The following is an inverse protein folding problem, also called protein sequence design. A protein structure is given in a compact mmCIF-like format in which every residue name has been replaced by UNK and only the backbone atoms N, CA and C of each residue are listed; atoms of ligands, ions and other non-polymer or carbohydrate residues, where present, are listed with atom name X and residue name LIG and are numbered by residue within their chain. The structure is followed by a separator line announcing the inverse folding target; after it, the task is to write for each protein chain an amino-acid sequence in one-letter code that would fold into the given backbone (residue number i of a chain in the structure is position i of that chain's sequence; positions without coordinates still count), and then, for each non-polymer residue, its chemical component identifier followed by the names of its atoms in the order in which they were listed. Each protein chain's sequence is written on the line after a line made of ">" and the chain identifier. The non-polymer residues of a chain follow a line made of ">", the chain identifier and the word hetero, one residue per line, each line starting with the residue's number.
data_IF_115046100274
#
_entry.id   IF_115046100274
#
_cell.length_a   1.000
_cell.length_b   1.000
_cell.length_c   1.000
_cell.angle_alpha   90.00
_cell.angle_beta   90.00
_cell.angle_gamma   90.00
#
_symmetry.space_group_name_H-M   'P 1'
#
loop_
_entity.id
_entity.type
_entity.pdbx_description
1 polymer ?
#
# COMPACT_ATOMS: atom_id res chain seq x y z
N UNK A 1 25.33 -4.67 -10.75
CA UNK A 1 24.18 -5.49 -11.07
C UNK A 1 22.97 -4.71 -10.94
N UNK A 2 23.04 -4.00 -9.19
CA UNK A 2 22.00 -3.76 -8.69
C UNK A 2 21.74 -1.79 -9.37
N UNK A 3 22.97 -1.03 -10.06
CA UNK A 3 22.82 0.16 -10.85
C UNK A 3 22.15 -0.14 -12.23
N UNK A 4 21.94 -1.25 -12.76
CA UNK A 4 21.27 -1.30 -13.90
C UNK A 4 19.34 -1.69 -13.46
N UNK A 5 19.58 -2.19 -12.22
CA UNK A 5 18.02 -2.24 -12.03
C UNK A 5 17.46 -1.13 -11.16
N UNK A 6 18.69 -0.05 -10.69
CA UNK A 6 17.92 0.93 -10.37
C UNK A 6 17.78 2.41 -11.62
N UNK A 7 19.13 2.02 -12.21
CA UNK A 7 18.61 3.10 -13.60
C UNK A 7 17.62 2.50 -14.21
N UNK A 8 16.68 1.27 -14.16
CA UNK A 8 15.52 0.60 -14.94
C UNK A 8 14.46 1.65 -14.22
N UNK A 9 14.54 1.05 -13.03
CA UNK A 9 13.37 1.62 -12.36
C UNK A 9 13.17 2.94 -12.28
N UNK A 10 14.33 4.29 -12.23
CA UNK A 10 14.13 5.43 -12.61
C UNK A 10 13.70 5.69 -14.04
N UNK A 11 14.09 5.14 -14.93
CA UNK A 11 13.34 5.18 -16.21
C UNK A 11 12.30 4.81 -16.80
N UNK A 12 11.42 3.79 -15.51
CA UNK A 12 10.15 3.61 -15.74
C UNK A 12 9.01 4.82 -14.74
N UNK A 13 9.92 5.00 -13.57
CA UNK A 13 9.33 5.98 -12.92
C UNK A 13 9.12 7.42 -13.89
N UNK A 14 10.29 7.72 -14.52
CA UNK A 14 9.88 8.89 -15.76
C UNK A 14 9.04 8.61 -16.36
N UNK A 15 8.90 7.41 -17.17
CA UNK A 15 8.07 7.63 -18.14
C UNK A 15 6.69 6.77 -17.54
N UNK A 16 6.44 6.61 -16.75
CA UNK A 16 5.15 6.56 -15.88
C UNK A 16 4.85 8.43 -15.87
N UNK A 17 5.21 8.96 -15.16
CA UNK A 17 5.31 10.35 -14.54
C UNK A 17 4.88 11.10 -16.19
N UNK A 18 5.72 10.91 -17.06
CA UNK A 18 5.42 11.62 -18.40
C UNK A 18 4.41 11.32 -19.47
N UNK A 19 4.15 9.74 -19.18
CA UNK A 19 2.90 9.30 -20.11
C UNK A 19 2.02 8.35 -19.25
N UNK A 20 0.45 8.71 -18.50
CA UNK A 20 -0.22 7.68 -18.12
C UNK A 20 -0.68 6.26 -18.97
N UNK A 21 -0.59 6.65 -20.65
CA UNK A 21 -0.84 5.46 -21.37
C UNK A 21 0.40 4.72 -21.21
N UNK A 22 1.44 4.63 -21.11
CA UNK A 22 2.94 4.13 -20.69
C UNK A 22 2.55 2.63 -19.66
N UNK A 23 1.86 3.36 -18.33
CA UNK A 23 1.52 2.43 -17.30
C UNK A 23 0.23 1.47 -18.52
N UNK A 24 -0.36 1.47 -18.80
CA UNK A 24 -1.36 1.32 -19.63
C UNK A 24 -1.24 0.21 -20.02
N UNK A 25 -0.22 0.51 -20.92
CA UNK A 25 0.62 -0.36 -22.18
C UNK A 25 1.36 -1.51 -21.63
N UNK A 26 1.81 -1.24 -20.29
CA UNK A 26 2.60 -2.21 -19.60
C UNK A 26 2.08 -3.18 -19.06
N UNK A 27 0.61 -2.85 -18.71
CA UNK A 27 -0.39 -3.42 -18.36
C UNK A 27 -0.85 -4.48 -19.76
N UNK A 28 -1.47 -4.02 -20.88
CA UNK A 28 -2.18 -4.64 -21.48
C UNK A 28 -1.00 -5.08 -22.15
N UNK A 29 0.43 -5.25 -22.74
CA UNK A 29 1.19 -6.32 -22.94
C UNK A 29 1.63 -7.50 -22.23
N UNK A 30 1.19 -7.79 -20.83
CA UNK A 30 0.79 -8.64 -19.95
C UNK A 30 -0.55 -9.49 -20.34
N UNK A 31 -1.44 -9.11 -20.63
CA UNK A 31 -2.88 -9.78 -20.56
C UNK A 31 -2.46 -10.62 -21.91
N UNK A 32 -1.33 -10.38 -22.71
CA UNK A 32 -1.51 -10.89 -23.91
C UNK A 32 -0.79 -12.22 -23.81
N UNK A 33 0.36 -12.52 -23.13
CA UNK A 33 1.02 -13.20 -22.86
C UNK A 33 0.12 -14.50 -22.43
N UNK A 34 -0.59 -14.39 -21.46
CA UNK A 34 -1.37 -15.56 -20.74
C UNK A 34 -2.63 -15.88 -21.79
N UNK A 35 -2.42 -16.89 -22.96
CA UNK A 35 -3.02 -17.86 -23.72
C UNK A 35 -2.91 -19.17 -23.02
N UNK A 36 -3.90 -20.10 -23.22
CA UNK A 36 -4.09 -21.24 -22.85
C UNK A 36 -2.08 -22.06 -23.28
N UNK A 37 -2.32 -22.87 -22.27
CA UNK A 37 -1.14 -23.48 -22.85
C UNK A 37 -1.72 -24.74 -22.27
N UNK A 38 -1.79 -25.97 -23.21
CA UNK A 38 -2.42 -27.27 -23.56
C UNK A 38 -1.88 -28.29 -22.50
N UNK A 39 -3.49 -28.82 -21.76
CA UNK A 39 -2.72 -29.41 -20.91
C UNK A 39 -2.75 -31.39 -21.59
N UNK A 40 -1.74 -31.64 -21.95
CA UNK A 40 -1.75 -33.00 -22.27
C UNK A 40 -0.41 -33.54 -20.96
N UNK A 41 -1.18 -34.88 -20.21
CA UNK A 41 -0.47 -35.25 -19.59
C UNK A 41 0.65 -36.23 -19.45
N UNK A 42 1.47 -36.02 -18.42
CA UNK A 42 2.42 -37.75 -18.08
C UNK A 42 2.59 -37.91 -16.60
N UNK A 43 2.53 -39.32 -16.39
CA UNK A 43 2.85 -39.79 -15.08
C UNK A 43 4.37 -40.01 -14.77
N UNK A 44 4.93 -40.04 -13.95
CA UNK A 44 6.41 -40.57 -13.15
C UNK A 44 6.79 -40.02 -12.25
N UNK A 45 7.15 -40.76 -11.48
CA UNK A 45 7.72 -40.48 -10.03
C UNK A 45 9.59 -40.79 -10.16
N UNK A 46 9.83 -40.04 -8.60
CA UNK A 46 10.82 -41.00 -7.90
C UNK A 46 11.73 -39.74 -7.80
N UNK A 47 12.22 -39.51 -6.06
CA UNK A 47 13.31 -39.45 -4.93
C UNK A 47 14.27 -37.92 -5.46
N UNK A 48 13.98 -37.48 -4.43
CA UNK A 48 15.26 -37.45 -3.35
C UNK A 48 16.09 -36.03 -3.90
N UNK A 49 16.56 -35.14 -2.95
CA UNK A 49 17.81 -34.18 -2.42
C UNK A 49 17.49 -33.05 -2.83
N UNK A 50 17.60 -32.03 -1.60
CA UNK A 50 18.08 -30.80 -1.01
C UNK A 50 17.50 -29.19 -1.55
N UNK A 51 17.77 -28.74 -0.23
CA UNK A 51 17.01 -27.47 -0.18
C UNK A 51 17.22 -26.17 -1.06
N UNK A 52 16.48 -26.31 -2.22
CA UNK A 52 16.95 -25.06 -3.24
C UNK A 52 16.41 -23.96 -2.66
N UNK A 53 17.08 -22.50 -2.24
CA UNK A 53 16.14 -21.81 -1.95
C UNK A 53 15.52 -21.24 -3.15
N UNK A 54 14.11 -20.51 -2.70
CA UNK A 54 12.68 -20.51 -3.60
C UNK A 54 13.72 -19.22 -4.50
N UNK A 55 13.82 -19.54 -5.75
CA UNK A 55 13.83 -18.61 -6.82
C UNK A 55 12.62 -19.34 -7.46
N UNK A 56 11.50 -18.28 -6.82
CA UNK A 56 10.57 -18.52 -7.75
C UNK A 56 10.18 -17.16 -8.65
N UNK A 57 11.58 -17.17 -9.62
CA UNK A 57 11.01 -16.30 -10.73
C UNK A 57 10.15 -16.18 -11.87
N UNK A 58 9.30 -16.45 -10.77
CA UNK A 58 7.99 -16.87 -12.44
C UNK A 58 7.83 -16.10 -12.96
N UNK A 59 7.86 -15.83 -14.12
CA UNK A 59 7.15 -15.06 -15.17
C UNK A 59 6.12 -13.90 -14.88
N UNK A 60 6.06 -13.43 -13.98
CA UNK A 60 5.63 -12.25 -13.56
C UNK A 60 5.74 -11.24 -13.75
N UNK A 61 4.39 -10.47 -14.22
CA UNK A 61 3.96 -8.87 -14.74
C UNK A 61 5.09 -8.29 -13.84
N UNK A 62 5.02 -6.48 -14.23
CA UNK A 62 6.32 -5.81 -13.29
C UNK A 62 4.90 -5.57 -12.19
N UNK A 63 3.72 -5.41 -12.22
CA UNK A 63 3.14 -5.67 -11.00
C UNK A 63 3.34 -6.38 -10.31
N UNK A 64 3.61 -7.45 -10.72
CA UNK A 64 3.16 -9.26 -9.93
C UNK A 64 4.62 -8.96 -8.86
N UNK A 65 5.85 -7.97 -9.65
CA UNK A 65 7.44 -8.08 -9.18
C UNK A 65 7.36 -7.02 -8.20
N UNK A 66 6.28 -5.60 -8.38
CA UNK A 66 7.00 -4.63 -7.62
C UNK A 66 5.89 -4.90 -6.41
N UNK A 67 4.24 -5.78 -6.38
CA UNK A 67 4.32 -6.29 -5.31
C UNK A 67 5.09 -6.63 -3.83
N UNK A 68 5.48 -7.84 -4.85
CA UNK A 68 6.28 -9.10 -4.29
C UNK A 68 7.78 -8.48 -3.75
N UNK A 69 7.76 -6.86 -4.31
CA UNK A 69 9.28 -6.33 -4.10
C UNK A 69 8.96 -5.45 -2.88
N UNK A 70 8.04 -4.59 -2.87
CA UNK A 70 7.28 -3.87 -1.95
C UNK A 70 7.09 -4.62 -0.22
N UNK A 71 6.53 -5.78 -0.86
CA UNK A 71 5.46 -6.66 0.68
C UNK A 71 6.87 -7.07 1.39
N UNK A 72 7.79 -7.57 0.75
CA UNK A 72 9.30 -8.65 1.18
C UNK A 72 10.29 -7.97 0.91
N UNK A 73 11.21 -8.07 2.04
CA UNK A 73 12.78 -7.57 1.86
C UNK A 73 13.17 -7.03 2.44
N UNK A 74 14.87 -6.55 2.21
CA UNK A 74 15.30 -5.95 2.81
C UNK A 74 14.80 -4.28 3.07
N UNK A 75 14.96 -3.11 3.91
CA UNK A 75 14.44 -1.90 3.60
C UNK A 75 16.18 -1.61 3.05
N UNK A 76 15.91 -1.60 1.38
CA UNK A 76 16.84 -0.93 0.75
C UNK A 76 16.17 0.31 -0.20
N UNK A 77 17.25 1.29 -0.91
CA UNK A 77 16.56 2.19 -2.34
C UNK A 77 16.15 1.47 -3.29
N UNK A 78 15.98 0.50 -3.18
CA UNK A 78 15.17 -0.36 -4.51
C UNK A 78 13.55 -0.58 -4.12
N UNK A 79 14.05 -0.99 -2.80
CA UNK A 79 12.47 -1.19 -2.02
C UNK A 79 11.51 -0.16 -1.88
N UNK A 80 12.68 1.41 -1.77
CA UNK A 80 11.91 2.25 -1.89
C UNK A 80 11.23 2.91 -3.20
N UNK A 81 12.15 2.81 -3.94
CA UNK A 81 11.55 3.07 -5.64
C UNK A 81 10.36 2.04 -6.34
N UNK A 82 10.72 1.15 -5.47
CA UNK A 82 9.26 -0.02 -6.37
C UNK A 82 8.16 0.39 -5.15
N UNK A 83 8.12 1.10 -4.47
CA UNK A 83 7.53 1.28 -3.45
C UNK A 83 6.47 2.99 -4.16
N UNK A 84 7.75 3.68 -4.63
CA UNK A 84 6.91 4.79 -5.75
C UNK A 84 6.17 4.79 -7.00
N UNK A 85 6.94 3.95 -7.45
CA UNK A 85 6.32 3.47 -8.44
C UNK A 85 5.50 2.51 -8.61
N UNK A 86 4.87 1.65 -7.87
CA UNK A 86 3.91 0.87 -7.58
C UNK A 86 2.71 2.18 -7.09
N UNK A 87 2.99 3.40 -5.90
CA UNK A 87 2.06 4.19 -5.97
C UNK A 87 1.32 5.13 -7.30
N UNK A 88 2.05 5.61 -7.89
CA UNK A 88 1.75 6.38 -9.06
C UNK A 88 1.36 5.45 -9.76
N UNK A 89 1.78 4.28 -10.27
CA UNK A 89 0.68 3.15 -10.91
C UNK A 89 -0.54 2.97 -10.64
N UNK A 90 -0.65 3.15 -9.40
CA UNK A 90 -2.23 2.86 -8.81
C UNK A 90 -2.36 4.44 -8.94
N UNK A 91 -2.37 5.32 -8.45
CA UNK A 91 -3.03 7.05 -8.47
C UNK A 91 -3.80 6.83 -10.00
N UNK A 92 -2.42 6.46 -11.14
CA UNK A 92 -3.07 6.83 -12.47
C UNK A 92 -3.89 6.08 -13.14
N UNK A 93 -4.11 4.50 -12.85
CA UNK A 93 -5.01 4.10 -14.01
C UNK A 93 -5.70 2.65 -12.87
N UNK A 94 -6.90 3.06 -13.16
CA UNK A 94 -8.15 2.11 -12.74
C UNK A 94 -7.58 0.05 -13.11
N UNK A 95 -7.15 0.47 -13.94
CA UNK A 95 -6.86 -0.97 -14.24
C UNK A 95 -5.68 -1.54 -13.90
N UNK A 96 -4.96 -0.57 -13.11
CA UNK A 96 -3.94 -1.40 -12.03
C UNK A 96 -4.21 -1.41 -11.13
N UNK A 97 -5.66 -0.40 -10.53
CA UNK A 97 -6.41 -0.90 -9.60
C UNK A 97 -6.93 -2.23 -9.20
N UNK A 98 -7.47 -2.41 -10.26
CA UNK A 98 -8.59 -3.65 -10.53
C UNK A 98 -7.15 -5.21 -10.42
N UNK A 99 -5.93 -4.93 -11.22
CA UNK A 99 -5.30 -5.87 -11.16
C UNK A 99 -4.69 -5.95 -10.09
N UNK A 100 -3.84 -5.16 -9.35
CA UNK A 100 -3.51 -5.04 -8.08
C UNK A 100 -4.39 -5.68 -6.84
N UNK A 101 -5.57 -5.33 -7.13
CA UNK A 101 -6.68 -5.48 -5.65
C UNK A 101 -7.24 -7.14 -6.16
N UNK A 102 -7.82 -7.18 -7.47
CA UNK A 102 -8.83 -8.01 -7.45
C UNK A 102 -7.89 -9.63 -8.28
N UNK A 103 -6.89 -9.29 -8.79
CA UNK A 103 -5.87 -10.56 -9.38
C UNK A 103 -4.54 -10.79 -9.00
N UNK A 104 -3.77 -10.07 -8.61
CA UNK A 104 -2.66 -9.68 -7.60
C UNK A 104 -2.52 -10.29 -6.26
N UNK A 105 -3.56 -9.56 -5.29
CA UNK A 105 -3.47 -10.06 -4.10
C UNK A 105 -2.78 -9.32 -3.55
N UNK A 106 -2.40 -8.17 -4.10
CA UNK A 106 -1.50 -6.46 -3.80
C UNK A 106 -2.79 -5.86 -2.60
N UNK A 107 -3.96 -5.83 -1.82
CA UNK A 107 -3.84 -5.75 -1.03
C UNK A 107 -3.34 -6.10 0.60
N UNK A 108 -4.00 -7.60 0.32
CA UNK A 108 -3.16 -8.36 1.12
C UNK A 108 -1.39 -8.27 1.63
N UNK A 109 -1.00 -8.18 0.36
CA UNK A 109 0.69 -8.04 0.63
C UNK A 109 1.08 -6.63 1.17
N UNK A 110 0.59 -5.26 0.53
CA UNK A 110 0.58 -4.45 1.42
C UNK A 110 -0.01 -3.98 2.68
N UNK A 111 -1.03 -4.69 3.07
CA UNK A 111 -1.61 -4.50 4.15
C UNK A 111 -0.15 -5.17 5.61
N UNK A 112 0.03 -6.44 4.79
CA UNK A 112 1.04 -7.42 5.73
C UNK A 112 2.78 -6.41 6.21
N UNK A 113 3.18 -5.54 4.93
CA UNK A 113 4.14 -4.50 4.99
C UNK A 113 3.87 -3.56 5.98
N UNK A 114 2.63 -2.85 5.96
CA UNK A 114 2.19 -1.86 6.94
C UNK A 114 1.96 -2.29 8.22
N UNK A 115 1.64 -3.85 8.41
CA UNK A 115 1.60 -4.05 9.82
C UNK A 115 2.87 -4.66 10.34
N UNK A 116 4.16 -4.38 10.08
CA UNK A 116 5.11 -4.43 10.37
C UNK A 116 5.49 -3.32 11.40
N UNK A 117 5.16 -2.02 11.01
CA UNK A 117 4.94 -0.97 11.64
C UNK A 117 4.02 -0.72 12.71
N UNK A 118 3.41 -1.90 12.96
CA UNK A 118 2.16 -1.74 14.37
C UNK A 118 3.08 -1.91 15.44
N UNK A 119 3.78 -2.62 16.08
CA UNK A 119 4.99 -2.19 16.89
C UNK A 119 5.81 -1.48 17.09
N UNK A 120 6.53 -0.94 16.03
CA UNK A 120 7.39 0.09 15.82
C UNK A 120 7.47 1.41 15.10
N UNK A 121 7.81 2.33 15.15
CA UNK A 121 8.00 3.24 14.07
C UNK A 121 9.20 3.21 12.74
N UNK A 122 8.77 3.77 11.65
CA UNK A 122 10.07 3.91 10.93
C UNK A 122 11.33 4.03 11.31
N UNK A 123 12.45 3.65 11.44
CA UNK A 123 14.19 3.93 12.03
C UNK A 123 14.51 5.31 11.16
N UNK A 124 14.02 5.47 10.25
CA UNK A 124 14.84 6.80 9.69
C UNK A 124 13.82 7.09 8.49
N UNK A 125 14.26 8.03 7.78
CA UNK A 125 13.65 9.03 6.26
C UNK A 125 13.56 8.02 5.75
N UNK A 126 14.34 7.39 4.75
CA UNK A 126 13.71 6.34 3.74
C UNK A 126 12.73 5.32 4.02
N UNK A 127 13.07 4.89 5.53
CA UNK A 127 11.50 3.94 5.88
C UNK A 127 10.14 4.52 6.05
N UNK A 128 10.28 5.84 6.63
CA UNK A 128 9.39 6.67 6.81
C UNK A 128 8.59 7.12 5.00
N UNK A 129 9.18 7.04 4.01
CA UNK A 129 9.03 7.85 2.84
C UNK A 129 8.41 6.61 2.28
N UNK A 130 9.03 5.24 2.45
CA UNK A 130 8.24 4.14 2.15
C UNK A 130 7.16 4.04 2.56
N UNK A 131 7.05 4.03 3.72
CA UNK A 131 5.70 3.90 4.77
C UNK A 131 4.81 4.71 3.70
N UNK A 132 5.09 5.68 3.42
CA UNK A 132 4.26 6.61 3.05
C UNK A 132 3.77 6.40 1.78
N UNK A 133 4.68 6.35 0.86
CA UNK A 133 4.58 5.67 -0.45
C UNK A 133 3.50 3.83 -0.60
N UNK A 134 3.62 3.13 0.54
CA UNK A 134 3.11 2.44 0.69
C UNK A 134 1.58 2.41 1.06
N UNK A 135 1.08 3.72 1.84
CA UNK A 135 -0.31 4.42 2.26
C UNK A 135 -1.20 4.87 0.99
N UNK A 136 -0.12 5.34 0.23
CA UNK A 136 -0.28 6.47 -0.85
C UNK A 136 -1.02 5.12 -2.09
N UNK A 137 -0.47 4.11 -1.96
CA UNK A 137 -0.84 2.97 -2.93
C UNK A 137 -2.11 2.29 -2.98
N UNK A 138 -2.01 1.90 -0.89
CA UNK A 138 -3.44 1.63 -0.49
C UNK A 138 -4.38 2.35 -0.57
N UNK A 139 -4.33 3.95 -0.30
CA UNK A 139 -5.48 4.74 -0.50
C UNK A 139 -5.83 4.96 -2.22
N UNK A 140 -4.75 4.90 -3.04
CA UNK A 140 -5.55 4.73 -4.54
C UNK A 140 -6.33 3.59 -4.57
N UNK A 141 -6.11 2.45 -4.16
CA UNK A 141 -6.87 1.17 -4.38
C UNK A 141 -8.11 1.42 -3.55
N UNK A 142 -8.02 1.50 -2.17
CA UNK A 142 -9.39 2.09 -1.34
C UNK A 142 -10.34 3.14 -2.62
N UNK A 143 -10.28 3.65 -2.99
CA UNK A 143 -10.95 4.29 -4.29
C UNK A 143 -11.89 3.79 -5.14
N UNK A 144 -11.06 2.19 -5.60
CA UNK A 144 -11.75 1.34 -6.33
C UNK A 144 -12.99 0.51 -5.88
N UNK A 145 -14.17 0.90 -6.16
CA UNK A 145 -15.50 0.37 -5.53
C UNK A 145 -15.01 -1.46 -5.76
N UNK A 146 -14.75 -2.17 -6.63
CA UNK A 146 -15.08 -3.33 -7.17
C UNK A 146 -13.74 -3.82 -5.79
N UNK A 147 -12.59 -2.95 -5.31
CA UNK A 147 -11.67 -3.69 -5.33
C UNK A 147 -11.91 -3.74 -3.37
N UNK A 148 -12.89 -2.67 -2.97
CA UNK A 148 -13.44 -2.88 -1.49
C UNK A 148 -13.76 -4.32 -0.83
N UNK A 149 -14.31 -5.52 -1.41
CA UNK A 149 -14.15 -6.95 -1.24
C UNK A 149 -13.34 -7.23 -1.07
N UNK A 150 -12.08 -7.11 -1.44
CA UNK A 150 -10.28 -7.55 -1.16
C UNK A 150 -9.87 -6.59 0.15
N UNK A 151 -10.42 -5.70 0.19
CA UNK A 151 -9.62 -4.81 1.83
C UNK A 151 -10.58 -5.41 2.93
N UNK A 152 -11.81 -5.86 2.63
CA UNK A 152 -12.64 -6.59 3.87
C UNK A 152 -12.16 -7.69 4.21
N UNK A 153 -11.65 -8.85 3.30
CA UNK A 153 -11.28 -10.13 3.55
C UNK A 153 -9.97 -9.67 4.04
N UNK A 154 -8.78 -9.03 3.31
CA UNK A 154 -7.56 -8.90 4.37
C UNK A 154 -7.05 -7.94 5.63
N UNK A 155 -8.79 -7.66 6.40
CA UNK A 155 -8.74 -7.01 7.55
C UNK A 155 -8.44 -5.71 8.08
N UNK A 156 -8.34 -4.88 6.77
CA UNK A 156 -7.78 -3.42 6.36
C UNK A 156 -8.20 -2.64 7.54
N UNK A 157 -9.37 -2.37 8.01
CA UNK A 157 -9.79 -2.16 9.01
C UNK A 157 -9.00 -1.91 10.26
N UNK A 158 -9.73 -3.17 10.42
CA UNK A 158 -8.57 -3.74 12.15
C UNK A 158 -7.49 -2.87 12.02
N UNK A 159 -6.59 -3.13 10.87
CA UNK A 159 -5.52 -2.57 11.14
C UNK A 159 -5.11 -1.40 11.31
N UNK A 160 -6.11 -1.09 10.32
CA UNK A 160 -6.01 1.02 10.28
C UNK A 160 -6.66 1.13 11.83
N UNK A 161 -7.51 0.90 12.55
CA UNK A 161 -7.58 1.16 13.64
C UNK A 161 -6.61 1.12 14.70
N UNK A 162 -5.65 0.02 14.49
CA UNK A 162 -4.72 -0.43 15.47
C UNK A 162 -3.70 1.63 15.19
N UNK A 163 -3.23 1.31 13.61
CA UNK A 163 -2.15 2.12 13.44
C UNK A 163 -2.74 3.47 13.90
N UNK A 164 -4.34 4.08 13.85
CA UNK A 164 -4.31 5.40 14.71
C UNK A 164 -4.22 5.34 15.89
N UNK A 165 -4.84 4.40 16.37
CA UNK A 165 -4.21 4.30 18.23
C UNK A 165 -2.97 4.55 18.76
N UNK A 166 -2.14 3.97 17.81
CA UNK A 166 -0.91 3.28 18.52
C UNK A 166 0.63 4.35 17.75
N UNK A 167 -0.02 4.73 16.33
CA UNK A 167 1.59 5.17 15.78
C UNK A 167 1.10 6.56 15.74
N UNK A 168 2.27 7.62 15.83
CA UNK A 168 1.85 8.80 15.38
C UNK A 168 2.16 9.20 13.91
N UNK A 169 3.04 8.47 13.23
CA UNK A 169 3.20 8.71 12.17
C UNK A 169 2.27 8.20 11.26
N UNK A 170 1.75 7.28 11.40
CA UNK A 170 1.24 6.41 10.69
C UNK A 170 -0.69 6.80 10.60
N UNK A 171 -0.76 7.64 11.81
CA UNK A 171 -2.37 7.91 12.16
C UNK A 171 -2.54 8.50 11.17
N UNK A 172 -2.20 9.87 10.60
CA UNK A 172 -2.75 10.81 9.70
C UNK A 172 -2.84 9.93 8.15
N UNK A 173 -1.90 9.34 7.36
CA UNK A 173 -2.11 8.12 6.25
C UNK A 173 -3.31 7.20 6.62
N UNK A 174 -3.57 6.42 8.05
CA UNK A 174 -4.47 5.55 8.30
C UNK A 174 -5.63 6.28 8.35
N UNK A 175 -5.59 7.37 8.77
CA UNK A 175 -7.01 7.75 8.75
C UNK A 175 -7.72 8.45 7.64
N UNK A 176 -6.65 8.88 6.42
CA UNK A 176 -7.15 9.09 4.89
C UNK A 176 -7.37 7.64 4.18
N UNK A 177 -6.99 6.88 4.89
CA UNK A 177 -7.18 5.53 4.20
C UNK A 177 -8.56 4.77 4.59
N UNK A 178 -9.17 5.06 5.69
CA UNK A 178 -10.05 5.16 6.44
C UNK A 178 -11.21 5.70 5.79
N UNK A 179 -11.18 6.82 5.26
CA UNK A 179 -11.90 7.55 4.47
C UNK A 179 -12.30 7.22 3.09
N UNK A 180 -11.27 6.46 2.51
CA UNK A 180 -11.17 6.08 1.46
C UNK A 180 -12.31 4.86 1.12
N UNK A 181 -11.75 3.96 2.24
CA UNK A 181 -12.15 2.85 2.27
C UNK A 181 -13.90 3.02 2.57
N UNK A 182 -14.30 3.56 3.76
CA UNK A 182 -15.65 3.78 4.61
C UNK A 182 -16.58 4.49 3.37
N UNK A 183 -16.51 5.38 2.63
CA UNK A 183 -17.25 5.93 1.37
C UNK A 183 -18.03 4.77 0.56
N UNK A 184 -19.23 5.55 0.60
CA UNK A 184 -19.97 4.17 -0.09
C UNK A 184 -19.78 2.58 0.28
N UNK A 185 -19.19 2.35 1.34
CA UNK A 185 -19.10 0.94 1.86
C UNK A 185 -19.77 0.47 3.18
N UNK A 186 -21.17 0.26 3.24
CA UNK A 186 -21.37 0.00 4.36
C UNK A 186 -21.10 -0.90 5.01
N UNK A 187 -20.69 -2.58 4.27
CA UNK A 187 -19.79 -3.22 5.08
C UNK A 187 -18.68 -2.76 5.96
N UNK A 188 -17.59 -1.83 5.53
CA UNK A 188 -16.20 -1.28 5.71
C UNK A 188 -17.10 -0.54 6.96
N UNK A 189 -17.98 0.45 6.94
CA UNK A 189 -18.28 1.33 8.00
C UNK A 189 -19.04 0.11 9.11
N UNK A 190 -19.54 -1.08 8.88
CA UNK A 190 -20.00 -1.96 10.08
C UNK A 190 -18.85 -2.30 10.86
N UNK A 191 -17.94 -2.64 9.85
CA UNK A 191 -16.22 -3.76 10.40
C UNK A 191 -15.61 -2.23 11.00
N UNK A 192 -15.51 -0.76 10.64
CA UNK A 192 -15.26 -0.03 11.42
C UNK A 192 -15.64 0.78 13.19
N UNK A 193 -16.87 0.15 12.84
CA UNK A 193 -17.43 0.31 14.13
C UNK A 193 -17.02 -0.76 15.16
N UNK A 194 -17.34 -2.37 14.76
CA UNK A 194 -16.79 -3.33 15.48
C UNK A 194 -15.31 -3.31 15.68
N UNK A 195 -14.63 -2.77 15.02
CA UNK A 195 -13.09 -2.60 15.49
C UNK A 195 -12.51 -1.53 16.40
N UNK A 196 -13.86 -0.88 16.85
CA UNK A 196 -13.75 0.23 17.90
C UNK A 196 -12.81 1.56 17.34
N UNK A 197 -13.44 1.67 15.93
CA UNK A 197 -12.75 3.16 15.32
C UNK A 197 -13.18 4.12 15.92
N UNK A 198 -14.69 4.28 16.22
CA UNK A 198 -15.25 5.65 16.59
C UNK A 198 -14.63 5.94 17.86
N UNK A 199 -13.82 5.41 18.68
CA UNK A 199 -13.20 5.73 19.69
C UNK A 199 -11.71 6.58 19.45
N UNK A 200 -10.57 6.28 18.62
CA UNK A 200 -10.20 7.25 18.08
C UNK A 200 -10.58 8.55 17.17
N UNK A 201 -11.53 8.08 16.45
CA UNK A 201 -12.62 9.18 15.10
C UNK A 201 -12.68 10.16 15.89
N UNK A 202 -13.91 10.03 17.52
CA UNK A 202 -14.04 10.87 17.84
C UNK A 202 -13.15 11.88 18.57
N UNK A 203 -11.98 10.97 19.14
CA UNK A 203 -10.67 11.57 19.78
C UNK A 203 -10.32 12.34 18.81
N UNK A 204 -10.18 12.13 17.48
CA UNK A 204 -9.39 13.31 16.63
C UNK A 204 -10.50 14.89 16.39
N UNK A 205 -11.68 14.30 16.08
CA UNK A 205 -12.82 15.03 15.75
C UNK A 205 -13.08 16.25 17.17
N UNK A 206 -12.81 15.99 18.35
CA UNK A 206 -12.53 16.95 19.77
C UNK A 206 -11.06 17.24 19.88
N UNK A 207 -10.42 17.17 18.68
CA UNK A 207 -8.44 17.78 18.90
C UNK A 207 -7.96 17.03 19.04
N UNK A 208 -7.98 15.84 20.06
CA UNK A 208 -7.24 14.98 20.65
C UNK A 208 -6.58 14.22 20.09
N UNK A 209 -5.18 14.06 20.43
CA UNK A 209 -4.20 13.29 19.35
C UNK A 209 -3.37 13.71 18.58
N UNK A 210 -2.99 14.75 17.95
CA UNK A 210 -2.50 15.71 17.65
C UNK A 210 -0.79 16.23 18.18
N UNK A 211 -1.49 16.20 19.98
CA UNK A 211 -0.47 17.06 20.24
C UNK A 211 -0.02 15.97 21.24
N UNK A 212 -0.05 14.99 21.44
CA UNK A 212 0.89 14.00 22.32
C UNK A 212 2.43 13.94 22.31
N UNK A 213 3.28 14.68 21.46
CA UNK A 213 4.59 14.76 20.87
C UNK A 213 5.15 16.17 21.27
N UNK A 214 6.32 15.92 22.29
CA UNK A 214 7.42 16.93 22.24
C UNK A 214 6.55 18.70 22.52
N UNK A 215 7.36 19.02 23.71
CA UNK A 215 7.10 20.12 24.56
C UNK A 215 7.37 21.47 23.58
N UNK A 216 7.40 22.63 23.95
CA UNK A 216 7.57 23.83 23.12
C UNK A 216 8.98 24.10 23.04
N UNK A 217 8.92 23.89 21.15
CA UNK A 217 9.89 24.66 20.74
C UNK A 217 9.35 24.81 19.08
N UNK A 218 9.63 26.13 18.41
CA UNK A 218 9.93 26.16 16.91
C UNK A 218 8.92 26.63 16.13
N UNK A 219 8.37 27.72 15.91
CA UNK A 219 7.40 28.41 14.95
C UNK A 219 6.86 27.67 14.04
N UNK A 220 8.32 27.13 13.15
CA UNK A 220 8.55 26.61 11.83
C UNK A 220 7.17 24.95 12.12
N UNK A 221 7.70 24.15 13.02
CA UNK A 221 6.57 22.87 13.56
C UNK A 221 5.35 23.27 13.57
N UNK A 222 4.88 24.38 14.12
CA UNK A 222 3.49 24.99 14.43
C UNK A 222 2.55 24.90 13.31
N UNK A 223 3.53 25.52 12.14
CA UNK A 223 2.71 25.30 11.21
C UNK A 223 2.82 24.33 10.11
N UNK A 224 3.29 23.07 10.27
CA UNK A 224 2.89 22.07 9.64
C UNK A 224 1.98 21.08 10.34
N UNK A 225 2.39 21.44 11.77
CA UNK A 225 1.03 20.71 12.69
C UNK A 225 -0.42 20.93 12.62
N UNK A 226 -0.40 22.34 12.12
CA UNK A 226 -2.08 23.00 11.83
C UNK A 226 -1.99 22.61 10.65
N UNK A 227 -1.69 22.11 9.34
CA UNK A 227 -1.03 21.65 7.98
C UNK A 227 -2.12 19.92 8.06
N UNK A 228 -1.57 19.03 9.03
CA UNK A 228 -2.10 18.29 9.36
C UNK A 228 -2.84 17.95 10.01
N UNK A 229 -3.32 19.10 11.36
CA UNK A 229 -4.47 18.91 12.14
C UNK A 229 -5.59 19.37 10.74
N UNK A 230 -5.27 20.38 10.20
CA UNK A 230 -6.61 20.63 9.02
C UNK A 230 -6.79 19.49 8.05
N UNK A 231 -5.84 18.78 7.72
CA UNK A 231 -5.98 17.26 6.83
C UNK A 231 -7.16 16.01 7.30
N UNK A 232 -6.12 16.20 8.63
CA UNK A 232 -6.67 15.30 9.88
C UNK A 232 -8.62 15.84 9.87
N UNK A 233 -8.76 16.88 9.88
CA UNK A 233 -10.10 17.38 10.40
C UNK A 233 -10.77 16.89 9.06
N UNK A 234 -10.19 17.58 8.26
CA UNK A 234 -11.26 16.91 6.46
C UNK A 234 -11.62 15.61 6.44
N UNK A 235 -10.39 14.52 6.70
CA UNK A 235 -10.88 13.44 6.80
C UNK A 235 -12.13 12.51 7.73
N UNK A 236 -12.07 13.00 9.00
CA UNK A 236 -12.32 13.18 9.91
C UNK A 236 -14.11 13.36 9.87
N UNK A 237 -14.45 14.58 9.25
CA UNK A 237 -15.26 15.01 9.12
C UNK A 237 -16.36 14.48 7.98
N UNK A 238 -15.42 13.69 6.93
CA UNK A 238 -15.68 13.15 5.92
C UNK A 238 -16.56 11.77 6.18
N UNK A 239 -15.93 11.13 7.06
CA UNK A 239 -16.26 10.22 7.70
C UNK A 239 -17.85 9.57 8.63
#
# INVERSE_FOLDING_TARGET
>A
RADCVFQTLALLENMVDLSPAVAEKLIRRQGKEAGPGDDQGASGGGKGKEPKGSSSAASGSVMAWLIARVGRGENDSNRLYASEILAILLQTSDASKRAFALELGGMEALLQAVARYRKANPGDAEEEEYLENVFDALCASAMLPEGKGELLKAEAIDLMVIMMKKRPLARLPAMKFCNFALTDSAPACEQFVASLGLGPLFGFFMGKGLDKGAGKKAKGKKKMKRDQAGEMQEHVVSI
#
